data_IF_060568235376
#
_entry.id   IF_060568235376
#
_cell.length_a   1.000
_cell.length_b   1.000
_cell.length_c   1.000
_cell.angle_alpha   90.00
_cell.angle_beta   90.00
_cell.angle_gamma   90.00
#
_symmetry.space_group_name_H-M   'P 1'
#
loop_
_entity.id
_entity.type
_entity.pdbx_description
1 polymer ?
#
# COMPACT_ATOMS: atom_id res chain seq x y z
N UNK A 1 4.68 -3.10 -11.08
CA UNK A 1 5.20 -2.93 -9.50
C UNK A 1 5.23 -1.28 -9.76
N UNK A 2 4.56 -0.55 -8.85
CA UNK A 2 4.66 0.96 -8.86
C UNK A 2 5.87 1.40 -7.75
N UNK A 3 7.47 2.18 -8.62
CA UNK A 3 8.43 2.65 -7.16
C UNK A 3 7.41 3.72 -6.58
N UNK A 4 7.75 3.77 -5.38
CA UNK A 4 7.11 5.01 -4.28
C UNK A 4 7.74 6.18 -4.64
N UNK A 5 8.82 5.93 -5.24
CA UNK A 5 9.21 7.48 -5.71
C UNK A 5 8.25 8.36 -7.06
N UNK A 6 7.32 7.50 -7.56
CA UNK A 6 5.74 8.18 -8.10
C UNK A 6 4.96 8.49 -7.20
N UNK A 7 4.82 8.56 -6.28
CA UNK A 7 3.46 8.84 -5.11
C UNK A 7 3.15 10.21 -5.86
N UNK A 8 3.85 10.66 -5.51
CA UNK A 8 3.34 12.49 -5.90
C UNK A 8 2.30 12.22 -7.44
N UNK A 9 3.25 12.02 -8.38
CA UNK A 9 2.53 12.11 -9.71
C UNK A 9 0.98 10.90 -9.81
N UNK A 10 1.39 10.05 -8.97
CA UNK A 10 0.28 9.47 -9.29
C UNK A 10 -1.13 9.66 -8.17
N UNK A 11 -1.10 10.31 -7.00
CA UNK A 11 -1.99 11.26 -6.51
C UNK A 11 -2.81 12.60 -7.37
N UNK A 12 -1.60 13.15 -8.24
CA UNK A 12 -1.96 14.16 -8.97
C UNK A 12 -2.33 14.00 -9.95
N UNK A 13 -2.56 12.87 -10.46
CA UNK A 13 -2.87 12.06 -11.81
C UNK A 13 -4.40 11.58 -11.59
N UNK A 14 -4.49 11.12 -10.17
CA UNK A 14 -6.06 10.28 -9.60
C UNK A 14 -6.63 11.58 -9.08
N UNK A 15 -5.97 12.48 -9.00
CA UNK A 15 -7.22 14.02 -8.31
C UNK A 15 -7.60 14.59 -9.71
N UNK A 16 -6.59 14.87 -10.56
CA UNK A 16 -6.94 15.23 -11.45
C UNK A 16 -8.12 14.37 -12.68
N UNK A 17 -8.70 12.90 -12.33
CA UNK A 17 -9.13 12.47 -12.55
C UNK A 17 -10.24 12.09 -11.51
N UNK A 18 -10.55 13.10 -10.59
CA UNK A 18 -11.68 13.08 -9.90
C UNK A 18 -11.44 11.88 -8.85
N UNK A 19 -10.66 10.94 -8.69
CA UNK A 19 -10.43 9.84 -7.80
C UNK A 19 -9.17 10.59 -6.88
N UNK A 20 -10.42 10.60 -5.27
CA UNK A 20 -9.59 11.09 -4.33
C UNK A 20 -8.75 9.58 -3.71
N UNK A 21 -8.20 10.15 -3.27
CA UNK A 21 -6.54 8.85 -2.29
C UNK A 21 -7.74 8.90 -1.39
N UNK A 22 -8.05 7.56 -0.11
CA UNK A 22 -8.56 7.57 0.96
C UNK A 22 -7.70 7.08 1.60
N UNK A 23 -6.70 6.00 0.88
CA UNK A 23 -5.94 5.12 1.92
C UNK A 23 -4.70 4.78 1.07
N UNK A 24 -3.45 5.12 1.71
CA UNK A 24 -2.48 4.54 0.74
C UNK A 24 -1.52 3.25 2.05
N UNK A 25 -1.04 2.52 1.82
CA UNK A 25 -0.16 2.12 2.34
C UNK A 25 1.10 1.30 1.55
N UNK A 26 2.19 1.70 2.33
CA UNK A 26 3.20 1.01 2.11
C UNK A 26 4.02 -0.27 2.24
N UNK A 27 4.50 -0.43 1.36
CA UNK A 27 5.09 -2.13 1.34
C UNK A 27 6.26 -2.23 1.49
N UNK A 28 6.81 -3.15 2.22
CA UNK A 28 8.42 -3.16 2.35
C UNK A 28 9.03 -4.64 2.44
N UNK A 29 9.82 -4.97 1.31
CA UNK A 29 10.46 -6.25 1.38
C UNK A 29 10.50 -7.09 2.55
N UNK A 30 11.17 -6.17 3.66
CA UNK A 30 11.85 -6.62 4.95
C UNK A 30 11.62 -5.26 6.13
N UNK A 31 12.04 -5.90 7.37
CA UNK A 31 11.93 -4.40 8.13
C UNK A 31 13.53 -3.87 7.79
N UNK A 32 13.57 -3.10 7.54
CA UNK A 32 15.18 -2.03 7.30
C UNK A 32 14.99 -1.78 6.36
N UNK A 33 14.73 -2.07 5.07
CA UNK A 33 14.38 -2.17 3.47
C UNK A 33 13.79 -0.63 3.74
N UNK A 34 13.96 -0.35 2.05
CA UNK A 34 13.24 0.63 1.28
C UNK A 34 11.69 0.29 1.12
N UNK A 35 10.63 0.76 1.15
CA UNK A 35 9.33 0.31 0.28
C UNK A 35 9.73 -0.17 -1.14
N UNK A 36 9.12 -0.66 -1.48
CA UNK A 36 9.27 -0.72 -3.32
C UNK A 36 7.76 -1.02 -3.76
N UNK A 37 6.72 -1.24 -3.11
CA UNK A 37 5.16 -1.51 -3.49
C UNK A 37 4.41 0.06 -2.73
N UNK A 38 3.28 0.41 -3.54
CA UNK A 38 2.41 1.24 -3.23
C UNK A 38 1.12 0.96 -3.24
N UNK A 39 0.06 0.56 -2.69
CA UNK A 39 -1.20 0.46 -2.34
C UNK A 39 -2.07 1.71 -2.16
N UNK A 40 -3.03 1.48 -3.09
CA UNK A 40 -3.32 3.19 -3.06
C UNK A 40 -4.93 2.93 -3.14
N UNK A 41 -5.87 2.86 -2.22
CA UNK A 41 -7.39 2.97 -2.61
C UNK A 41 -8.17 4.45 -3.03
N UNK A 42 -8.60 4.50 -3.54
CA UNK A 42 -9.74 5.84 -3.90
C UNK A 42 -11.12 5.84 -4.65
N UNK A 43 -12.22 7.29 -3.74
CA UNK A 43 -13.29 7.06 -4.17
C UNK A 43 -13.52 7.78 -5.53
N UNK A 44 -14.43 7.82 -6.34
CA UNK A 44 -14.71 8.88 -7.10
C UNK A 44 -15.28 9.68 -6.66
N UNK A 45 -15.33 10.87 -6.69
CA UNK A 45 -16.01 12.25 -5.96
C UNK A 45 -15.81 12.66 -4.78
N UNK A 46 -14.64 11.77 -4.33
CA UNK A 46 -14.75 11.71 -2.15
C UNK A 46 -14.30 12.85 -1.92
N UNK A 47 -14.81 13.15 -1.09
CA UNK A 47 -14.27 14.42 -0.14
C UNK A 47 -12.93 14.04 0.27
N UNK A 48 -11.64 15.10 0.67
CA UNK A 48 -10.69 14.93 0.90
C UNK A 48 -10.53 14.46 2.21
N UNK A 49 -9.91 12.99 2.62
CA UNK A 49 -9.09 12.71 3.82
C UNK A 49 -8.66 11.33 3.25
N UNK A 50 -7.12 11.33 3.85
CA UNK A 50 -6.50 10.69 3.48
C UNK A 50 -5.56 9.86 4.60
N UNK A 51 -5.90 8.74 4.61
CA UNK A 51 -5.40 8.03 5.57
C UNK A 51 -4.15 7.01 5.19
N UNK A 52 -2.82 7.33 5.72
CA UNK A 52 -1.63 6.31 5.57
C UNK A 52 -1.62 5.08 6.71
N UNK A 53 -1.81 4.01 6.03
CA UNK A 53 -1.59 2.96 7.15
C UNK A 53 -0.69 2.25 7.13
N UNK A 54 -0.65 1.83 8.72
CA UNK A 54 0.31 0.74 9.01
C UNK A 54 1.17 -0.10 7.66
N UNK A 55 2.33 0.24 8.02
CA UNK A 55 3.21 -0.55 6.75
C UNK A 55 3.30 -2.16 6.87
N UNK A 56 2.79 -2.80 5.41
CA UNK A 56 3.05 -3.99 5.23
C UNK A 56 4.19 -4.59 5.19
N UNK A 57 4.86 -5.23 5.80
CA UNK A 57 6.06 -5.95 5.54
C UNK A 57 5.86 -7.67 4.88
N UNK A 58 6.70 -7.86 3.50
CA UNK A 58 6.07 -9.45 3.10
C UNK A 58 7.31 -10.11 3.38
N UNK A 59 8.11 -10.20 4.64
CA UNK A 59 8.51 -11.58 4.64
C UNK A 59 9.74 -10.90 5.85
N UNK A 60 9.74 -11.78 7.12
CA UNK A 60 10.32 -11.78 8.36
C UNK A 60 11.84 -11.83 7.71
N UNK A 61 12.86 -11.74 8.91
CA UNK A 61 14.11 -12.05 8.88
C UNK A 61 14.66 -13.31 8.18
N UNK A 62 13.89 -14.57 8.63
CA UNK A 62 14.06 -15.47 8.19
C UNK A 62 13.33 -15.92 6.58
N UNK A 63 13.43 -14.87 5.90
CA UNK A 63 12.84 -15.27 4.74
C UNK A 63 11.36 -15.63 4.49
N UNK A 64 10.80 -16.15 5.30
CA UNK A 64 9.15 -16.60 5.63
C UNK A 64 8.60 -15.26 5.14
N UNK A 65 6.91 -15.71 4.91
CA UNK A 65 5.79 -14.36 4.40
C UNK A 65 5.57 -13.99 6.18
N UNK A 66 5.72 -12.80 6.50
CA UNK A 66 4.53 -12.29 7.49
C UNK A 66 3.50 -13.04 7.71
N UNK A 67 2.73 -13.11 9.27
CA UNK A 67 1.54 -13.70 9.80
C UNK A 67 0.45 -12.81 8.77
N UNK A 68 0.82 -11.75 8.51
CA UNK A 68 -0.45 -10.53 8.04
C UNK A 68 -0.48 -11.32 6.26
N UNK A 69 0.77 -11.11 5.52
CA UNK A 69 0.76 -11.73 4.26
C UNK A 69 0.34 -13.11 4.18
N UNK A 70 1.01 -13.56 5.15
CA UNK A 70 0.74 -15.58 4.58
C UNK A 70 -1.00 -15.35 4.83
N UNK A 71 -1.77 -14.32 5.88
CA UNK A 71 -3.09 -14.19 5.96
C UNK A 71 -4.10 -14.45 4.38
N UNK A 72 -3.35 -13.11 3.83
CA UNK A 72 -4.13 -12.24 2.37
C UNK A 72 -3.37 -13.92 1.59
N UNK A 73 -2.52 -14.07 1.49
CA UNK A 73 -2.22 -14.93 0.35
C UNK A 73 -2.91 -16.52 1.03
N UNK A 74 -3.22 -17.01 2.01
CA UNK A 74 -3.52 -18.49 1.32
C UNK A 74 -4.62 -18.48 2.32
N UNK A 75 -5.33 -16.88 2.68
CA UNK A 75 -7.13 -17.24 3.12
C UNK A 75 -7.18 -17.69 4.42
N UNK A 76 -6.58 -17.74 5.90
CA UNK A 76 -7.08 -18.24 6.90
C UNK A 76 -8.47 -17.83 6.77
N UNK A 77 -9.47 -19.19 6.53
CA UNK A 77 -10.52 -18.72 6.48
C UNK A 77 -11.55 -18.35 7.48
N UNK A 78 -12.16 -17.01 7.71
CA UNK A 78 -13.50 -17.20 8.38
C UNK A 78 -14.57 -18.35 8.10
#
# INVERSE_FOLDING_TARGET
MHRPGRLLDIVSAMRANRLEPKRIQFVYPKRGKEANTLLIEAIKDGKPDLKVLPPLYVYEDNNEYTPEVRALLYGEGN
#
